data_IF_164693666722
#
_entry.id   IF_164693666722
#
_cell.length_a   1.000
_cell.length_b   1.000
_cell.length_c   1.000
_cell.angle_alpha   90.00
_cell.angle_beta   90.00
_cell.angle_gamma   90.00
#
_symmetry.space_group_name_H-M   'P 1'
#
loop_
_entity.id
_entity.type
_entity.pdbx_description
1 polymer ?
#
# COMPACT_ATOMS: atom_id res chain seq x y z
N UNK A 1 -5.96 -13.37 -24.93
CA UNK A 1 -5.09 -12.74 -25.65
C UNK A 1 -5.28 -12.69 -27.23
N UNK A 2 -6.86 -12.90 -27.93
CA UNK A 2 -6.83 -12.58 -28.86
C UNK A 2 -7.70 -11.51 -29.67
N UNK A 3 -8.53 -10.79 -28.83
CA UNK A 3 -8.80 -9.61 -29.31
C UNK A 3 -8.60 -8.29 -29.32
N UNK A 4 -7.30 -8.34 -29.21
CA UNK A 4 -6.20 -7.40 -29.84
C UNK A 4 -5.34 -7.58 -30.94
N UNK A 5 -5.96 -7.65 -31.76
CA UNK A 5 -6.11 -8.56 -33.30
C UNK A 5 -4.95 -7.53 -33.97
N UNK A 6 -4.21 -7.72 -34.93
CA UNK A 6 -2.87 -7.33 -35.62
C UNK A 6 -4.11 -5.87 -36.35
N UNK A 7 -4.97 -5.59 -36.88
CA UNK A 7 -5.67 -4.56 -36.63
C UNK A 7 -6.66 -3.60 -36.10
N UNK A 8 -6.20 -3.68 -34.93
CA UNK A 8 -6.58 -2.24 -33.93
C UNK A 8 -5.82 -1.49 -33.98
N UNK A 9 -6.72 -0.15 -34.64
CA UNK A 9 -5.97 1.00 -34.90
C UNK A 9 -5.72 1.42 -33.54
N UNK A 10 -4.16 1.90 -34.16
CA UNK A 10 -3.41 2.39 -33.01
C UNK A 10 -3.54 3.31 -32.05
N UNK A 11 -4.70 4.63 -32.39
CA UNK A 11 -5.77 5.23 -31.48
C UNK A 11 -6.58 4.73 -30.36
N UNK A 12 -6.68 3.39 -30.70
CA UNK A 12 -8.13 2.71 -29.82
C UNK A 12 -6.96 2.28 -29.06
N UNK A 13 -5.57 1.65 -29.20
CA UNK A 13 -4.90 1.24 -28.38
C UNK A 13 -4.38 1.82 -26.95
N UNK A 14 -4.14 3.21 -27.78
CA UNK A 14 -3.51 4.54 -26.91
C UNK A 14 -5.13 4.97 -25.94
N UNK A 15 -6.42 4.98 -26.64
CA UNK A 15 -7.00 5.46 -25.41
C UNK A 15 -7.51 4.02 -24.35
N UNK A 16 -7.23 3.17 -24.72
CA UNK A 16 -7.71 2.33 -24.01
C UNK A 16 -6.40 2.20 -22.70
N UNK A 17 -5.71 2.32 -23.26
CA UNK A 17 -4.46 2.27 -22.11
C UNK A 17 -4.05 3.76 -21.21
N UNK A 18 -4.80 4.82 -21.58
CA UNK A 18 -4.96 6.23 -20.60
C UNK A 18 -6.26 5.63 -19.90
N UNK A 19 -7.30 5.36 -20.81
CA UNK A 19 -8.32 5.08 -19.66
C UNK A 19 -7.80 3.96 -18.47
N UNK A 20 -7.48 2.86 -18.98
CA UNK A 20 -6.90 1.82 -18.10
C UNK A 20 -5.85 2.36 -16.53
N UNK A 21 -4.76 3.41 -17.42
CA UNK A 21 -3.66 4.08 -16.00
C UNK A 21 -4.98 5.09 -15.51
N UNK A 22 -5.89 5.88 -15.64
CA UNK A 22 -7.00 6.50 -14.76
C UNK A 22 -7.92 5.92 -13.87
N UNK A 23 -8.42 4.63 -14.75
CA UNK A 23 -9.00 3.72 -13.78
C UNK A 23 -8.07 3.24 -12.29
N UNK A 24 -6.90 2.68 -12.69
CA UNK A 24 -6.18 2.39 -11.81
C UNK A 24 -5.54 3.40 -10.89
N UNK A 25 -5.15 4.41 -11.13
CA UNK A 25 -4.33 5.75 -10.66
C UNK A 25 -5.92 6.02 -9.63
N UNK A 26 -7.23 6.09 -9.61
CA UNK A 26 -7.92 6.62 -8.63
C UNK A 26 -8.56 5.52 -7.93
N UNK A 27 -8.46 4.25 -8.68
CA UNK A 27 -8.31 2.81 -7.36
C UNK A 27 -7.18 3.01 -6.24
N UNK A 28 -5.99 3.06 -6.75
CA UNK A 28 -4.24 3.27 -5.96
C UNK A 28 -4.89 4.13 -4.48
N UNK A 29 -5.35 5.48 -5.20
CA UNK A 29 -5.53 6.60 -4.66
C UNK A 29 -6.90 6.62 -3.39
N UNK A 30 -7.82 5.87 -3.66
CA UNK A 30 -9.04 5.60 -3.34
C UNK A 30 -8.05 4.12 -1.82
N UNK A 31 -7.44 3.30 -2.34
CA UNK A 31 -6.99 2.65 -1.17
C UNK A 31 -5.56 2.81 -0.36
N UNK A 32 -5.17 4.25 -1.02
CA UNK A 32 -4.05 4.87 -0.04
C UNK A 32 -4.78 5.66 1.19
N UNK A 33 -6.07 6.31 0.52
CA UNK A 33 -6.78 7.09 1.28
C UNK A 33 -7.42 6.26 2.26
N UNK A 34 -7.57 4.68 2.09
CA UNK A 34 -8.85 3.61 3.08
C UNK A 34 -7.36 3.62 4.69
N UNK A 35 -6.20 3.23 3.82
CA UNK A 35 -5.20 2.70 4.50
C UNK A 35 -4.41 3.66 5.45
N UNK A 36 -5.14 5.02 5.21
CA UNK A 36 -5.00 5.67 6.49
C UNK A 36 -5.71 5.94 7.19
N UNK A 37 -6.97 5.88 6.87
CA UNK A 37 -8.22 6.29 7.61
C UNK A 37 -7.86 4.71 8.41
N UNK A 38 -7.73 3.58 7.72
CA UNK A 38 -7.55 2.39 8.69
C UNK A 38 -6.37 2.70 10.00
N UNK A 39 -5.14 3.04 9.71
CA UNK A 39 -4.34 3.20 10.27
C UNK A 39 -4.88 4.42 11.16
N UNK A 40 -5.18 5.08 10.91
CA UNK A 40 -5.92 6.41 12.19
C UNK A 40 -7.07 5.80 13.39
N UNK A 41 -7.44 4.75 12.52
CA UNK A 41 -8.69 4.16 13.66
C UNK A 41 -7.94 3.28 14.24
N UNK A 42 -7.11 2.60 13.84
CA UNK A 42 -6.05 1.27 14.53
C UNK A 42 -4.90 2.01 15.70
N UNK A 43 -4.66 2.92 15.42
CA UNK A 43 -3.51 3.47 16.37
C UNK A 43 -3.93 4.76 16.94
N UNK A 44 -5.36 4.39 17.44
CA UNK A 44 -5.78 5.66 18.67
C UNK A 44 -4.86 6.67 19.14
N UNK A 45 -4.36 6.09 19.97
CA UNK A 45 -3.00 6.69 20.84
C UNK A 45 -2.02 7.51 19.93
N UNK A 46 -2.14 7.74 18.87
CA UNK A 46 -1.25 8.43 17.93
C UNK A 46 -1.86 9.12 17.34
N UNK A 47 -2.41 9.98 16.91
CA UNK A 47 -3.19 11.27 16.56
C UNK A 47 -2.31 11.78 15.67
N UNK A 48 -1.67 11.61 14.99
CA UNK A 48 -0.84 11.73 13.81
C UNK A 48 -0.68 13.14 13.33
N UNK A 49 -1.85 13.55 12.77
CA UNK A 49 -1.88 14.76 12.29
C UNK A 49 -2.31 15.83 13.53
N UNK A 50 -2.67 15.56 14.71
CA UNK A 50 -2.51 16.57 15.80
C UNK A 50 -0.93 16.81 16.17
N UNK A 51 -0.43 15.74 16.42
CA UNK A 51 1.06 15.73 16.69
C UNK A 51 1.85 16.29 15.74
N UNK A 52 1.62 16.75 14.80
CA UNK A 52 2.03 17.49 13.59
C UNK A 52 3.06 18.79 13.88
N UNK A 53 2.09 19.51 14.74
CA UNK A 53 2.24 20.65 15.43
C UNK A 53 3.32 20.77 16.73
N UNK A 54 4.01 19.54 17.45
CA UNK A 54 4.34 19.01 18.76
C UNK A 54 5.85 18.88 18.12
N UNK A 55 5.86 18.01 16.65
CA UNK A 55 7.04 17.49 16.64
C UNK A 55 6.90 17.07 14.74
N UNK A 56 7.15 18.23 13.90
CA UNK A 56 6.89 17.98 12.37
C UNK A 56 7.75 16.86 12.30
N UNK A 57 9.16 16.63 12.44
CA UNK A 57 10.05 16.19 11.37
C UNK A 57 9.74 14.16 11.80
N UNK A 58 9.74 14.17 13.14
CA UNK A 58 9.10 12.40 13.36
C UNK A 58 7.68 12.49 12.51
N UNK A 59 6.70 13.13 13.37
CA UNK A 59 5.42 12.81 12.23
C UNK A 59 5.51 12.63 11.21
N UNK A 60 6.11 13.38 10.48
CA UNK A 60 6.26 13.30 8.92
C UNK A 60 7.68 12.22 8.47
N UNK A 61 8.40 11.92 9.09
CA UNK A 61 8.66 10.58 8.59
C UNK A 61 8.22 9.09 8.87
N UNK A 62 7.44 9.02 9.75
CA UNK A 62 6.45 8.08 10.38
C UNK A 62 5.13 8.16 8.85
N UNK A 63 4.43 9.07 8.68
CA UNK A 63 3.94 9.33 7.48
C UNK A 63 4.71 8.87 6.26
N UNK A 64 5.60 9.22 5.94
CA UNK A 64 6.59 9.27 5.10
C UNK A 64 6.80 7.61 4.83
N UNK A 65 7.13 7.13 5.55
CA UNK A 65 7.06 5.29 5.99
C UNK A 65 5.89 4.62 5.68
N UNK A 66 4.99 5.00 6.30
CA UNK A 66 3.94 4.50 6.44
C UNK A 66 3.03 4.65 4.41
N UNK A 67 3.31 5.86 3.77
CA UNK A 67 2.90 6.14 2.65
C UNK A 67 3.76 4.88 1.70
N UNK A 68 5.07 4.64 2.20
CA UNK A 68 6.11 3.88 1.33
C UNK A 68 5.16 2.71 1.35
N UNK A 69 5.05 2.27 2.68
CA UNK A 69 4.44 0.77 3.01
C UNK A 69 3.23 0.47 2.19
N UNK A 70 2.67 1.53 2.18
CA UNK A 70 1.01 1.55 1.54
C UNK A 70 1.70 1.02 0.10
N UNK A 71 1.98 2.20 -0.75
CA UNK A 71 2.63 2.12 -1.86
C UNK A 71 3.19 0.57 -2.71
N UNK A 72 4.06 -0.01 -1.85
CA UNK A 72 4.71 -0.66 -1.96
C UNK A 72 3.76 -2.41 -1.93
N UNK A 73 3.05 -1.96 -1.53
CA UNK A 73 1.37 -3.24 -0.85
C UNK A 73 0.71 -2.89 -2.22
N UNK A 74 0.31 -1.85 -2.61
CA UNK A 74 -0.41 -1.54 -3.53
C UNK A 74 0.18 -2.43 -4.65
N UNK A 75 1.47 -1.67 -5.38
CA UNK A 75 2.53 -2.11 -6.19
C UNK A 75 2.39 -3.38 -6.30
N UNK A 76 2.60 -4.27 -5.29
CA UNK A 76 2.50 -5.72 -5.30
C UNK A 76 1.41 -6.25 -5.47
N UNK A 77 0.15 -5.83 -5.38
CA UNK A 77 -0.87 -6.58 -5.30
C UNK A 77 -1.47 -6.53 -6.79
N UNK A 78 -1.18 -5.44 -7.45
CA UNK A 78 -1.49 -4.00 -8.90
C UNK A 78 -0.91 -5.08 -9.92
N UNK A 79 0.46 -5.48 -9.65
CA UNK A 79 1.86 -6.29 -10.52
C UNK A 79 2.26 -7.88 -10.26
N UNK A 80 1.24 -8.41 -9.41
CA UNK A 80 1.00 -9.78 -8.75
C UNK A 80 0.55 -10.30 -10.44
N UNK A 81 0.68 -11.73 -10.28
CA UNK A 81 0.04 -12.80 -11.32
C UNK A 81 -1.77 -12.75 -11.25
N UNK A 82 -1.75 -12.82 -12.65
CA UNK A 82 -3.10 -12.53 -12.75
C UNK A 82 -3.66 -13.64 -13.53
N UNK A 83 -4.78 -14.54 -13.35
CA UNK A 83 -5.59 -15.32 -13.77
C UNK A 83 -6.08 -14.57 -15.00
N UNK A 84 -5.43 -14.63 -16.19
CA UNK A 84 -5.52 -14.00 -17.57
C UNK A 84 -7.13 -14.93 -18.24
N UNK A 85 -7.91 -14.19 -18.25
CA UNK A 85 -9.20 -14.69 -18.93
C UNK A 85 -10.40 -13.69 -19.02
N UNK A 86 -10.47 -12.96 -19.87
CA UNK A 86 -11.34 -12.01 -19.98
C UNK A 86 -11.35 -11.01 -21.34
N UNK A 87 -12.36 -10.70 -21.98
CA UNK A 87 -12.26 -9.33 -23.11
C UNK A 87 -11.80 -8.28 -23.11
N UNK A 88 -11.63 -7.16 -23.82
CA UNK A 88 -10.79 -6.38 -23.56
C UNK A 88 -11.30 -5.35 -23.03
N UNK A 89 -12.81 -5.01 -22.13
CA UNK A 89 -13.28 -4.70 -21.11
C UNK A 89 -13.36 -5.41 -20.36
N UNK A 90 -13.23 -6.80 -20.23
CA UNK A 90 -13.17 -7.29 -18.91
C UNK A 90 -11.16 -7.01 -18.38
N UNK A 91 -10.18 -6.80 -19.07
CA UNK A 91 -9.21 -6.40 -18.57
C UNK A 91 -8.34 -5.10 -18.39
N UNK A 92 -9.83 -3.84 -18.47
CA UNK A 92 -10.11 -2.51 -17.88
C UNK A 92 -10.15 -2.90 -16.43
N UNK A 93 -11.46 -3.73 -16.18
CA UNK A 93 -12.23 -3.75 -14.60
C UNK A 93 -12.97 -4.89 -14.54
N UNK A 94 -11.76 -6.26 -14.15
CA UNK A 94 -12.11 -7.65 -13.92
C UNK A 94 -12.54 -7.30 -11.99
N UNK A 95 -13.75 -7.75 -11.91
CA UNK A 95 -14.46 -7.78 -10.51
C UNK A 95 -13.20 -8.77 -9.45
N UNK A 96 -13.00 -10.08 -10.14
CA UNK A 96 -12.27 -10.91 -9.38
C UNK A 96 -10.84 -10.41 -8.91
N UNK A 97 -9.56 -9.32 -10.01
CA UNK A 97 -9.04 -8.99 -9.81
C UNK A 97 -9.10 -7.29 -8.73
N UNK A 98 -10.26 -6.94 -9.02
CA UNK A 98 -10.53 -5.87 -7.89
C UNK A 98 -10.69 -6.55 -6.73
N UNK A 99 -11.72 -7.24 -6.35
CA UNK A 99 -11.69 -8.09 -5.23
C UNK A 99 -10.12 -9.07 -4.09
N UNK A 100 -9.29 -9.13 -5.34
CA UNK A 100 -8.23 -9.84 -4.85
C UNK A 100 -7.13 -8.77 -4.18
N UNK A 101 -7.59 -7.44 -5.13
CA UNK A 101 -6.45 -6.14 -4.92
C UNK A 101 -7.30 -5.70 -3.58
N UNK A 102 -8.27 -6.16 -3.31
CA UNK A 102 -8.70 -5.00 -2.18
C UNK A 102 -8.22 -6.52 -0.89
N UNK A 103 -8.91 -7.15 -1.09
CA UNK A 103 -8.71 -8.06 0.32
C UNK A 103 -7.09 -8.11 0.53
N UNK A 104 -6.04 -8.16 -0.90
CA UNK A 104 -4.44 -8.26 -0.22
C UNK A 104 -4.23 -7.03 0.80
N UNK A 105 -4.79 -6.05 0.07
CA UNK A 105 -4.59 -4.97 0.53
C UNK A 105 -5.17 -4.76 1.82
N UNK A 106 -6.11 -5.16 2.25
CA UNK A 106 -6.48 -5.11 4.00
C UNK A 106 -5.85 -6.40 4.21
N UNK A 107 -5.39 -7.45 4.28
CA UNK A 107 -4.92 -8.34 4.76
C UNK A 107 -3.32 -7.82 4.66
N UNK A 108 -2.90 -7.07 4.16
CA UNK A 108 -1.22 -6.42 4.32
C UNK A 108 -1.45 -5.29 4.99
N UNK A 109 -2.51 -4.74 5.29
CA UNK A 109 -1.85 -3.64 6.10
C UNK A 109 -2.69 -4.09 7.33
N UNK A 110 -3.67 -4.94 7.97
CA UNK A 110 -3.30 -5.72 8.83
C UNK A 110 -1.84 -6.76 9.63
N UNK A 111 -1.62 -7.13 8.53
CA UNK A 111 0.18 -8.20 9.19
C UNK A 111 1.09 -6.33 9.15
N UNK A 112 0.98 -5.93 8.27
CA UNK A 112 1.65 -4.46 8.80
C UNK A 112 1.66 -4.08 10.29
N UNK A 113 0.17 -3.59 10.88
CA UNK A 113 -0.04 -3.34 12.05
C UNK A 113 0.29 -4.71 12.97
N UNK A 114 -0.28 -5.47 12.88
CA UNK A 114 0.55 -6.69 13.62
C UNK A 114 1.77 -6.70 14.02
N UNK A 115 2.70 -6.64 12.89
CA UNK A 115 4.14 -6.82 13.03
C UNK A 115 4.73 -5.56 14.00
N UNK A 116 3.75 -4.05 13.58
CA UNK A 116 4.59 -2.97 14.27
C UNK A 116 4.32 -3.24 15.83
N UNK A 117 3.25 -3.84 16.17
CA UNK A 117 3.04 -4.16 17.51
C UNK A 117 3.58 -5.33 17.95
N UNK A 118 4.22 -5.91 17.75
CA UNK A 118 4.99 -7.23 17.98
C UNK A 118 6.74 -6.61 18.17
N UNK A 119 6.68 -5.94 16.93
CA UNK A 119 8.15 -4.85 17.35
C UNK A 119 8.21 -4.12 18.24
N UNK A 120 6.84 -3.03 18.78
CA UNK A 120 6.82 -2.67 19.88
C UNK A 120 7.01 -3.23 21.21
N UNK A 121 6.62 -5.01 21.31
CA UNK A 121 6.85 -5.85 22.54
C UNK A 121 8.32 -5.98 22.46
N UNK A 122 8.75 -6.50 21.44
CA UNK A 122 10.24 -7.54 21.03
C UNK A 122 11.20 -6.32 21.39
N UNK A 123 10.57 -4.87 21.49
CA UNK A 123 11.85 -4.08 21.49
C UNK A 123 11.63 -2.83 22.60
N UNK A 124 11.39 -3.50 23.91
CA UNK A 124 10.88 -2.36 24.91
C UNK A 124 11.76 -1.30 25.48
N UNK A 125 13.19 -1.39 24.99
CA UNK A 125 13.73 -0.28 25.19
C UNK A 125 13.45 1.07 23.99
N UNK A 126 12.71 0.58 23.14
CA UNK A 126 12.89 2.19 21.98
C UNK A 126 11.25 2.19 21.75
N UNK A 127 10.53 3.00 22.21
CA UNK A 127 9.27 3.60 22.41
C UNK A 127 8.83 3.79 21.03
N UNK A 128 8.30 2.63 20.19
CA UNK A 128 7.85 2.46 18.86
C UNK A 128 6.82 3.78 18.69
N UNK A 129 6.08 3.50 20.03
CA UNK A 129 4.72 4.55 20.24
C UNK A 129 4.70 5.55 21.13
N UNK A 130 5.69 5.89 21.40
CA UNK A 130 6.08 6.84 22.42
C UNK A 130 6.97 7.95 21.96
N UNK A 131 6.77 9.00 21.29
CA UNK A 131 8.06 9.97 20.77
C UNK A 131 8.29 10.68 21.38
N UNK A 132 8.07 10.58 22.88
CA UNK A 132 8.58 12.04 23.67
C UNK A 132 10.01 11.77 24.54
N UNK A 133 10.87 10.99 24.11
CA UNK A 133 12.19 10.96 24.71
C UNK A 133 13.15 11.36 23.57
N UNK A 134 13.14 10.76 22.00
CA UNK A 134 14.17 11.01 21.20
C UNK A 134 13.22 11.00 20.12
N UNK A 135 12.38 11.80 19.48
CA UNK A 135 11.36 12.05 18.49
C UNK A 135 12.40 11.32 17.05
N UNK A 136 12.71 12.66 16.60
CA UNK A 136 13.50 11.92 14.98
C UNK A 136 14.29 10.34 15.30
N UNK A 137 14.77 10.16 16.69
CA UNK A 137 15.48 8.66 15.82
C UNK A 137 14.26 8.00 16.28
N UNK A 138 13.64 7.88 17.30
CA UNK A 138 11.97 6.78 16.74
C UNK A 138 11.35 7.29 15.32
N UNK A 139 11.34 8.16 14.85
CA UNK A 139 10.70 8.82 13.63
C UNK A 139 11.34 8.26 12.33
N UNK A 140 12.84 8.23 12.66
CA UNK A 140 13.67 7.02 11.29
C UNK A 140 13.26 5.93 11.57
N UNK A 141 13.39 4.89 12.66
CA UNK A 141 13.50 4.24 12.75
C UNK A 141 11.96 3.77 12.54
N UNK A 142 11.11 3.84 13.24
CA UNK A 142 10.06 2.95 13.07
C UNK A 142 9.45 3.24 11.33
N UNK A 143 10.07 4.46 10.43
CA UNK A 143 9.82 4.68 8.71
C UNK A 143 10.79 3.59 8.63
N UNK A 144 11.69 3.40 9.03
CA UNK A 144 12.60 1.87 8.16
C UNK A 144 11.83 0.76 8.61
N UNK A 145 10.95 0.49 10.01
CA UNK A 145 10.23 -0.70 9.75
C UNK A 145 9.53 -0.97 8.55
N UNK A 146 8.83 0.43 8.90
CA UNK A 146 7.50 0.49 7.77
C UNK A 146 7.94 -0.25 6.26
N UNK A 147 9.33 0.23 5.67
CA UNK A 147 9.62 0.42 4.36
C UNK A 147 10.04 -1.14 4.34
N UNK A 148 10.79 -1.96 5.33
CA UNK A 148 11.11 -3.07 5.41
C UNK A 148 10.11 -4.39 5.33
N UNK A 149 8.88 -3.88 6.19
CA UNK A 149 7.60 -4.66 6.15
C UNK A 149 7.13 -4.26 4.54
N UNK A 150 6.85 -3.30 4.21
CA UNK A 150 6.67 -2.37 2.76
C UNK A 150 7.39 -3.68 1.69
N UNK A 151 8.62 -3.70 1.59
CA UNK A 151 9.13 -4.80 0.76
C UNK A 151 8.75 -6.10 1.11
N UNK A 152 9.13 -6.41 2.11
CA UNK A 152 8.49 -7.68 2.47
C UNK A 152 7.67 -8.07 2.14
N UNK A 153 6.15 -7.23 1.78
CA UNK A 153 5.13 -7.56 1.56
C UNK A 153 4.82 -7.41 -0.04
N UNK A 154 5.52 -6.78 -0.65
CA UNK A 154 5.70 -6.52 -2.09
C UNK A 154 6.26 -7.88 -2.59
N UNK A 155 7.27 -8.46 -2.30
CA UNK A 155 8.01 -9.88 -2.36
C UNK A 155 6.95 -10.92 -2.65
N UNK A 156 6.34 -11.06 -1.06
CA UNK A 156 5.57 -11.58 -1.32
C UNK A 156 4.11 -11.76 -2.04
N UNK A 157 3.45 -11.02 -2.43
CA UNK A 157 2.29 -10.58 -2.86
C UNK A 157 2.93 -10.39 -4.52
N UNK A 158 4.21 -10.32 -5.24
CA UNK A 158 4.09 -10.77 -6.44
C UNK A 158 5.08 -11.88 -6.93
N UNK A 159 5.14 -12.60 -5.91
CA UNK A 159 5.60 -14.48 -5.92
C UNK A 159 3.51 -15.20 -6.32
N UNK A 160 4.66 -15.68 -8.00
CA UNK A 160 3.84 -16.81 -8.03
C UNK A 160 3.14 -17.85 -6.97
N UNK A 161 1.85 -18.19 -7.59
CA UNK A 161 1.13 -19.20 -6.95
C UNK A 161 1.30 -20.21 -7.80
N UNK A 162 2.49 -21.25 -7.26
CA UNK A 162 2.56 -22.61 -8.44
C UNK A 162 1.11 -23.33 -8.49
#
# INVERSE_FOLDING_TARGET
MNEIGPHTAFHIVVLLWIARVIIWTLICTLLAWLGIRVLDALTPHIHERERIGENPISVGLFIAGFFILVGLVIHGVVTGPVVAGGGLLASLIDPRRLGLVAISFLVSLLLGIALLHIMDKLTPKIPFLSVEQNPVAVGIYVSGYLIFFGLIMHSALTMYLL
#
